data_IF_452102778293
#
_entry.id   IF_452102778293
#
_cell.length_a   1.000
_cell.length_b   1.000
_cell.length_c   1.000
_cell.angle_alpha   90.00
_cell.angle_beta   90.00
_cell.angle_gamma   90.00
#
_symmetry.space_group_name_H-M   'P 1'
#
loop_
_entity.id
_entity.type
_entity.pdbx_description
1 polymer ?
#
# COMPACT_ATOMS: atom_id res chain seq x y z
N UNK A 1 -12.01 11.89 -6.57
CA UNK A 1 -11.14 11.45 -6.40
C UNK A 1 -10.49 9.54 -6.27
N UNK A 2 -11.74 8.70 -5.59
CA UNK A 2 -12.17 7.70 -5.72
C UNK A 2 -13.00 7.28 -6.76
N UNK A 3 -12.75 7.67 -8.27
CA UNK A 3 -13.53 7.54 -9.07
C UNK A 3 -13.51 5.87 -9.47
N UNK A 4 -14.58 5.33 -10.59
CA UNK A 4 -14.37 4.05 -11.82
C UNK A 4 -13.43 4.02 -12.38
N UNK A 5 -12.57 5.44 -13.11
CA UNK A 5 -11.91 5.35 -14.18
C UNK A 5 -10.29 5.52 -14.01
N UNK A 6 -10.28 6.56 -12.99
CA UNK A 6 -8.57 6.80 -12.84
C UNK A 6 -8.21 6.15 -11.71
N UNK A 7 -9.09 5.98 -10.47
CA UNK A 7 -8.63 5.47 -9.38
C UNK A 7 -8.40 4.00 -9.40
N UNK A 8 -8.88 3.05 -9.98
CA UNK A 8 -8.72 1.54 -9.91
C UNK A 8 -7.40 1.43 -10.94
N UNK A 9 -7.08 2.54 -11.73
CA UNK A 9 -5.82 2.15 -12.76
C UNK A 9 -4.64 2.59 -12.10
N UNK A 10 -4.70 4.18 -12.03
CA UNK A 10 -3.15 4.75 -10.96
C UNK A 10 -3.03 4.05 -9.92
N UNK A 11 -3.70 3.89 -8.69
CA UNK A 11 -3.21 3.59 -7.43
C UNK A 11 -2.60 1.76 -7.76
N UNK A 12 -2.89 1.06 -8.90
CA UNK A 12 -2.00 -0.33 -8.55
C UNK A 12 -1.00 -0.22 -9.72
N UNK A 13 -0.63 0.32 -10.63
CA UNK A 13 0.30 0.71 -11.10
C UNK A 13 1.38 1.66 -10.91
N UNK A 14 1.02 2.74 -10.12
CA UNK A 14 2.07 3.01 -8.94
C UNK A 14 2.33 2.40 -7.70
N UNK A 15 1.05 1.37 -7.10
CA UNK A 15 1.96 0.99 -5.99
C UNK A 15 2.64 -0.19 -6.34
N UNK A 16 2.73 -1.02 -7.20
CA UNK A 16 3.19 -2.42 -7.56
C UNK A 16 4.81 -1.90 -7.93
N UNK A 17 5.33 -0.74 -8.20
CA UNK A 17 6.79 -0.59 -8.75
C UNK A 17 7.34 -0.81 -7.18
N UNK A 18 7.05 -0.38 -5.94
CA UNK A 18 7.68 -0.43 -4.83
C UNK A 18 7.66 -1.66 -4.17
N UNK A 19 6.34 -2.23 -4.65
CA UNK A 19 6.01 -3.78 -3.81
C UNK A 19 6.97 -4.59 -5.12
N UNK A 20 7.11 -4.77 -6.35
CA UNK A 20 8.17 -5.77 -7.01
C UNK A 20 9.72 -5.24 -6.91
N UNK A 21 10.20 -4.36 -6.27
CA UNK A 21 11.80 -3.61 -5.87
C UNK A 21 11.75 -4.51 -4.08
N UNK A 22 11.27 -4.44 -3.43
CA UNK A 22 11.29 -5.08 -2.27
C UNK A 22 11.18 -6.87 -1.77
N UNK A 23 10.37 -6.93 -2.97
CA UNK A 23 9.92 -8.32 -3.07
C UNK A 23 11.35 -9.36 -4.02
N UNK A 24 12.11 -8.27 -4.77
CA UNK A 24 13.60 -8.88 -5.23
C UNK A 24 14.58 -8.92 -4.33
N UNK A 25 14.34 -7.48 -3.65
CA UNK A 25 15.54 -7.26 -2.31
C UNK A 25 15.77 -8.80 -1.41
N UNK A 26 14.19 -8.77 -0.70
CA UNK A 26 13.74 -9.65 0.47
C UNK A 26 14.00 -11.01 -0.16
N UNK A 27 13.49 -11.47 -1.11
CA UNK A 27 13.64 -13.22 -2.00
C UNK A 27 15.00 -13.48 -2.16
N UNK A 28 15.69 -12.24 -2.94
CA UNK A 28 17.22 -12.96 -3.14
C UNK A 28 18.19 -13.63 -2.32
N UNK A 29 18.29 -12.10 -0.66
CA UNK A 29 19.12 -12.18 0.20
C UNK A 29 18.52 -13.20 1.34
N UNK A 30 17.06 -12.91 1.50
CA UNK A 30 16.40 -13.47 2.50
C UNK A 30 15.47 -14.90 2.64
N UNK A 31 15.25 -15.12 1.25
CA UNK A 31 14.02 -16.30 0.95
C UNK A 31 12.73 -15.63 1.63
N UNK A 32 12.37 -14.53 2.65
CA UNK A 32 11.71 -13.82 3.07
C UNK A 32 10.48 -13.52 1.88
N UNK A 33 8.99 -14.71 1.82
CA UNK A 33 8.36 -13.93 1.28
C UNK A 33 6.72 -13.16 1.57
N UNK A 34 7.47 -11.88 2.13
CA UNK A 34 6.60 -11.08 2.44
C UNK A 34 6.92 -9.46 2.37
N UNK A 35 7.58 -9.64 0.97
CA UNK A 35 7.75 -8.22 0.54
C UNK A 35 7.24 -6.92 0.04
N UNK A 36 5.97 -7.76 -0.37
CA UNK A 36 4.99 -6.79 -1.43
C UNK A 36 3.88 -6.57 0.12
N UNK A 37 3.70 -6.96 1.28
CA UNK A 37 3.00 -6.98 2.52
C UNK A 37 3.69 -5.96 3.14
N UNK A 38 5.11 -6.17 3.39
CA UNK A 38 5.92 -4.84 4.19
C UNK A 38 5.55 -3.66 3.61
N UNK A 39 6.20 -3.16 2.30
CA UNK A 39 5.16 -1.92 1.54
C UNK A 39 4.12 -1.62 1.72
N UNK A 40 3.42 -2.32 1.55
CA UNK A 40 2.03 -1.87 2.08
C UNK A 40 1.34 -1.19 3.07
N UNK A 41 2.08 -2.00 4.29
CA UNK A 41 1.95 -1.49 5.38
C UNK A 41 2.43 -0.10 6.29
N UNK A 42 3.81 -0.35 5.47
CA UNK A 42 4.70 0.96 5.69
C UNK A 42 3.92 2.07 5.04
N UNK A 43 3.38 1.88 3.61
CA UNK A 43 2.56 2.90 2.81
C UNK A 43 1.21 3.02 3.82
N UNK A 44 0.61 2.33 3.94
CA UNK A 44 -0.81 2.08 4.73
C UNK A 44 -0.69 3.54 6.34
N UNK A 45 0.87 2.78 6.80
CA UNK A 45 0.88 3.26 8.17
C UNK A 45 1.23 4.72 7.81
N UNK A 46 2.22 5.22 7.37
CA UNK A 46 2.70 6.76 6.50
C UNK A 46 1.00 7.50 5.86
N UNK A 47 0.40 7.14 5.45
CA UNK A 47 -0.77 7.36 5.12
C UNK A 47 -1.70 7.58 5.99
N UNK A 48 -1.72 7.21 7.46
CA UNK A 48 -2.71 7.09 8.19
C UNK A 48 -2.37 8.25 9.63
N UNK A 49 -0.59 8.20 9.42
CA UNK A 49 -0.37 9.32 10.79
C UNK A 49 -1.16 11.09 9.99
N UNK A 50 -0.25 11.22 8.55
CA UNK A 50 -0.61 12.57 8.07
C UNK A 50 -2.38 12.94 8.23
N UNK A 51 -3.24 11.78 7.95
CA UNK A 51 -4.38 12.16 7.82
C UNK A 51 -4.63 12.21 9.65
N UNK A 52 -4.76 11.36 10.14
CA UNK A 52 -4.94 11.93 11.91
C UNK A 52 -4.43 13.05 12.50
N UNK A 53 -2.76 13.28 12.44
CA UNK A 53 -1.95 14.24 12.59
C UNK A 53 -2.78 15.57 12.29
N UNK A 54 -2.27 15.60 10.55
CA UNK A 54 -2.88 17.05 10.13
C UNK A 54 -3.89 17.45 9.31
N UNK A 55 -4.33 16.28 9.24
CA UNK A 55 -6.37 16.71 8.65
C UNK A 55 -6.51 16.61 9.59
N UNK A 56 -7.56 15.91 10.18
CA UNK A 56 -8.33 15.75 11.60
C UNK A 56 -7.63 16.71 13.04
N UNK A 57 -6.52 16.10 13.49
CA UNK A 57 -6.38 17.08 14.72
C UNK A 57 -6.22 18.52 13.85
N UNK A 58 -5.34 18.43 12.92
CA UNK A 58 -4.68 20.29 12.41
C UNK A 58 -5.76 20.73 11.71
N UNK A 59 -6.32 20.47 10.77
CA UNK A 59 -7.13 21.26 10.05
C UNK A 59 -8.52 20.71 9.93
N UNK A 60 -8.85 19.96 10.90
CA UNK A 60 -10.05 19.64 11.34
C UNK A 60 -11.26 19.17 10.31
N UNK A 61 -10.50 17.90 9.15
CA UNK A 61 -11.47 17.39 8.19
C UNK A 61 -11.93 15.85 8.83
N UNK A 62 -13.29 16.02 8.50
CA UNK A 62 -14.02 14.60 8.91
C UNK A 62 -12.97 13.21 8.67
N UNK A 63 -12.42 12.97 9.45
CA UNK A 63 -11.81 11.45 8.78
C UNK A 63 -12.35 10.38 7.94
N UNK A 64 -13.32 10.20 7.76
CA UNK A 64 -14.82 9.75 6.76
C UNK A 64 -14.19 10.02 5.11
N UNK A 65 -14.20 11.59 5.15
CA UNK A 65 -13.74 12.27 3.89
C UNK A 65 -12.34 11.75 3.19
N UNK A 66 -11.17 11.87 4.38
CA UNK A 66 -9.84 11.53 4.50
C UNK A 66 -9.40 10.23 4.13
N UNK A 67 -10.47 8.86 4.04
CA UNK A 67 -9.67 7.41 4.06
C UNK A 67 -9.03 7.21 2.88
N UNK A 68 -8.05 6.57 3.14
CA UNK A 68 -7.33 5.91 2.41
C UNK A 68 -7.61 4.85 1.84
N UNK A 69 -6.80 4.45 0.67
CA UNK A 69 -7.06 3.57 -0.51
C UNK A 69 -6.42 2.06 0.59
N UNK A 70 -7.17 0.94 0.22
CA UNK A 70 -6.76 -0.36 0.89
C UNK A 70 -6.35 -1.24 -0.69
N UNK A 71 -4.79 -1.45 -0.14
CA UNK A 71 -4.08 -2.45 -1.29
C UNK A 71 -3.72 -3.55 -0.50
N UNK A 72 -4.06 -3.89 1.05
CA UNK A 72 -3.73 -5.33 1.78
C UNK A 72 -3.98 -6.47 0.74
N UNK A 73 -4.94 -6.72 0.38
CA UNK A 73 -5.34 -8.12 -0.17
C UNK A 73 -4.83 -8.48 -1.42
N UNK A 74 -3.99 -6.95 -2.02
CA UNK A 74 -3.58 -7.47 -3.16
C UNK A 74 -2.48 -7.42 -2.90
N UNK A 75 -1.92 -7.23 -2.20
CA UNK A 75 -0.11 -7.14 -1.55
C UNK A 75 0.17 -8.64 -1.14
N UNK A 76 -0.91 -9.38 -0.45
CA UNK A 76 -1.10 -10.56 -0.29
C UNK A 76 -1.23 -11.44 -1.04
N UNK A 77 -1.90 -11.48 -2.12
CA UNK A 77 -2.05 -12.07 -3.17
C UNK A 77 -0.57 -12.33 -3.98
N UNK A 78 0.10 -11.21 -4.14
CA UNK A 78 1.24 -10.91 -4.90
C UNK A 78 2.35 -12.21 -4.01
N UNK A 79 2.80 -11.41 -2.81
CA UNK A 79 3.37 -12.18 -1.93
C UNK A 79 2.98 -13.96 -1.62
N UNK A 80 1.70 -14.50 -1.84
CA UNK A 80 1.39 -15.83 -1.86
C UNK A 80 1.97 -16.05 -3.71
N UNK A 81 2.09 -15.65 -4.50
CA UNK A 81 2.06 -15.97 -5.82
C UNK A 81 3.76 -16.21 -5.96
N UNK A 82 4.39 -15.01 -5.54
CA UNK A 82 5.59 -15.30 -5.34
C UNK A 82 6.41 -16.67 -4.37
N UNK A 83 5.61 -17.13 -3.86
CA UNK A 83 5.98 -17.83 -2.61
C UNK A 83 5.90 -19.25 -3.52
N UNK A 84 4.86 -19.36 -4.04
CA UNK A 84 4.29 -21.03 -4.87
C UNK A 84 4.98 -21.23 -6.20
N UNK A 85 5.63 -20.00 -6.69
CA UNK A 85 6.49 -20.28 -7.69
C UNK A 85 8.07 -19.80 -8.14
#
# INVERSE_FOLDING_TARGET
WKDRQWWPVVTPIVGITYCSTIMYYLWVNYRLPFGATLCVVCLLLGEWLPRYLGFFWGSHYPLNFVTPGIMLPGALMLDFTMYLT
#
